data_IF_972313009537
#
_entry.id   IF_972313009537
#
_cell.length_a   1.000
_cell.length_b   1.000
_cell.length_c   1.000
_cell.angle_alpha   90.00
_cell.angle_beta   90.00
_cell.angle_gamma   90.00
#
_symmetry.space_group_name_H-M   'P 1'
#
loop_
_entity.id
_entity.type
_entity.pdbx_description
1 polymer ?
#
# COMPACT_ATOMS: atom_id res chain seq x y z
N UNK A 1 -5.36 -16.66 7.51
CA UNK A 1 -5.95 -15.40 6.85
C UNK A 1 -5.34 -14.30 7.71
N UNK A 2 -4.69 -13.29 7.35
CA UNK A 2 -4.03 -12.10 7.53
C UNK A 2 -4.90 -10.71 7.69
N UNK A 3 -5.40 -10.26 8.65
CA UNK A 3 -6.12 -9.04 9.01
C UNK A 3 -5.14 -7.97 9.42
N UNK A 4 -5.53 -7.31 7.92
CA UNK A 4 -4.88 -5.95 8.26
C UNK A 4 -5.81 -4.61 7.61
N UNK A 5 -4.81 -3.69 7.51
CA UNK A 5 -5.51 -2.45 7.16
C UNK A 5 -4.78 -1.36 6.59
N UNK A 6 -5.09 -1.00 5.53
CA UNK A 6 -4.48 0.31 5.22
C UNK A 6 -4.66 1.77 5.48
N UNK A 7 -3.84 2.44 6.26
CA UNK A 7 -4.12 3.46 6.94
C UNK A 7 -3.65 4.55 5.79
N UNK A 8 -4.71 5.40 5.85
CA UNK A 8 -4.22 6.70 5.55
C UNK A 8 -4.11 7.72 6.42
N UNK A 9 -2.99 7.87 6.81
CA UNK A 9 -1.87 9.08 7.98
C UNK A 9 -2.69 10.56 7.69
N UNK A 10 -2.59 11.38 8.69
CA UNK A 10 -3.39 13.05 8.73
C UNK A 10 -2.73 13.50 7.31
N UNK A 11 -1.36 13.53 7.09
CA UNK A 11 -0.95 14.25 6.00
C UNK A 11 0.68 13.45 5.43
N UNK A 12 1.14 12.73 6.06
CA UNK A 12 2.66 11.83 5.90
C UNK A 12 2.00 10.42 5.06
N UNK A 13 1.22 10.48 4.27
CA UNK A 13 1.07 9.14 3.61
C UNK A 13 0.22 8.11 3.87
N UNK A 14 0.68 6.70 3.43
CA UNK A 14 -0.33 6.06 3.93
C UNK A 14 0.97 4.21 4.45
N UNK A 15 -0.07 3.82 5.58
CA UNK A 15 1.08 2.94 6.11
C UNK A 15 -0.17 1.33 6.48
N UNK A 16 0.59 0.02 6.68
CA UNK A 16 -0.41 -0.92 6.35
C UNK A 16 0.07 -1.11 7.89
N UNK A 17 -0.85 -1.85 8.53
CA UNK A 17 -1.35 -2.66 9.57
C UNK A 17 -1.80 -4.21 9.37
N UNK A 18 -0.63 -5.12 9.63
CA UNK A 18 -0.67 -6.51 9.59
C UNK A 18 -1.21 -7.04 10.99
N UNK A 19 -2.10 -8.05 10.95
CA UNK A 19 -2.27 -8.91 12.29
C UNK A 19 -3.22 -7.84 13.20
N UNK A 20 -3.56 -6.96 12.50
CA UNK A 20 -4.50 -6.08 13.70
C UNK A 20 -5.64 -6.88 14.30
N UNK A 21 -5.85 -6.52 15.27
CA UNK A 21 -7.44 -7.38 15.95
C UNK A 21 -8.72 -5.98 16.02
N UNK A 22 -8.25 -4.82 15.83
CA UNK A 22 -9.27 -3.54 15.61
C UNK A 22 -8.65 -2.90 14.94
N UNK A 23 -10.12 -1.83 14.35
CA UNK A 23 -9.48 -1.09 13.05
C UNK A 23 -8.33 0.25 13.84
N UNK A 24 -7.59 0.65 12.89
CA UNK A 24 -6.79 2.06 13.33
C UNK A 24 -7.80 3.51 13.16
N UNK A 25 -7.79 3.87 14.12
CA UNK A 25 -8.25 5.63 13.97
C UNK A 25 -7.95 5.95 13.26
N UNK A 26 -8.83 7.20 12.42
CA UNK A 26 -8.51 8.06 11.74
C UNK A 26 -8.21 9.38 11.84
N UNK A 27 -7.16 9.83 10.90
CA UNK A 27 -6.83 11.45 11.32
C UNK A 27 -5.37 11.43 12.12
N UNK A 28 -4.89 10.14 12.58
CA UNK A 28 -3.73 9.56 13.18
C UNK A 28 -2.63 9.95 12.03
N UNK A 29 -1.35 10.84 13.15
CA UNK A 29 -0.01 11.45 12.05
C UNK A 29 0.53 9.38 11.89
N UNK A 30 1.73 9.24 11.10
CA UNK A 30 2.37 8.25 11.11
C UNK A 30 2.99 8.17 11.81
N UNK A 31 3.35 8.64 12.83
CA UNK A 31 4.08 8.32 14.12
C UNK A 31 3.13 7.71 15.41
N UNK A 32 1.75 8.19 15.15
CA UNK A 32 0.43 7.72 16.10
C UNK A 32 0.14 6.14 15.67
N UNK A 33 0.03 6.38 14.27
CA UNK A 33 -0.32 5.28 13.49
C UNK A 33 0.07 4.01 13.89
N UNK A 34 1.82 4.26 13.19
CA UNK A 34 2.72 3.13 13.74
C UNK A 34 2.74 2.52 15.41
N UNK A 35 2.43 3.92 16.28
CA UNK A 35 2.42 3.39 17.96
C UNK A 35 0.67 2.42 18.18
N UNK A 36 -0.23 2.69 17.17
CA UNK A 36 -1.70 1.88 17.30
C UNK A 36 -1.48 0.69 16.72
N UNK A 37 -0.63 0.33 15.86
CA UNK A 37 -0.44 -1.15 15.22
C UNK A 37 0.54 -1.63 16.37
N UNK A 38 1.53 -0.88 16.58
CA UNK A 38 2.43 -2.04 17.77
C UNK A 38 1.25 -2.03 18.71
N UNK A 39 0.68 -1.69 19.31
CA UNK A 39 -0.37 -1.72 20.97
C UNK A 39 -0.95 -3.29 20.60
N UNK A 40 -1.60 -3.15 19.29
CA UNK A 40 -2.16 -4.63 18.80
C UNK A 40 -1.48 -5.66 18.69
N UNK A 41 0.03 -5.33 18.83
CA UNK A 41 0.98 -6.46 18.52
C UNK A 41 1.29 -6.42 16.51
N UNK A 42 0.96 -5.99 16.22
CA UNK A 42 0.45 -5.66 14.62
C UNK A 42 1.57 -5.64 13.89
N UNK A 43 2.02 -5.65 12.70
CA UNK A 43 3.31 -5.42 11.91
C UNK A 43 3.02 -4.15 11.02
N UNK A 44 4.57 -3.35 11.58
CA UNK A 44 3.79 -1.76 10.26
C UNK A 44 5.02 -2.78 8.83
N UNK A 45 4.11 -2.27 7.76
CA UNK A 45 4.28 -2.22 6.23
C UNK A 45 4.03 -1.29 5.66
N UNK A 46 5.09 -0.76 4.96
CA UNK A 46 5.33 0.41 4.12
C UNK A 46 4.43 0.04 2.81
N UNK A 47 3.98 0.52 2.30
CA UNK A 47 3.39 0.42 0.87
C UNK A 47 3.69 1.16 -0.07
N UNK A 48 4.06 0.76 -1.85
CA UNK A 48 4.43 1.20 -2.44
C UNK A 48 5.51 2.59 -2.35
N UNK A 49 6.50 2.87 -1.60
CA UNK A 49 6.73 4.06 -0.51
C UNK A 49 7.50 4.94 -2.12
N UNK A 50 7.82 5.82 -2.15
CA UNK A 50 8.29 6.70 -2.94
C UNK A 50 7.17 7.25 -4.33
N UNK A 51 6.09 6.64 -4.54
CA UNK A 51 5.40 6.70 -5.61
C UNK A 51 4.43 8.13 -4.97
N UNK A 52 5.42 9.06 -5.96
CA UNK A 52 5.00 10.33 -5.86
C UNK A 52 4.23 10.99 -6.92
N UNK A 53 3.32 10.12 -7.44
CA UNK A 53 2.08 10.20 -7.90
C UNK A 53 0.65 9.80 -7.22
N UNK A 54 1.16 9.10 -6.00
CA UNK A 54 0.13 9.40 -5.02
C UNK A 54 0.75 9.81 -3.60
N UNK A 55 0.26 10.35 -2.71
CA UNK A 55 0.66 10.59 -1.21
C UNK A 55 0.89 9.32 -0.34
N UNK A 56 2.14 9.01 -0.56
CA UNK A 56 2.83 8.48 0.11
C UNK A 56 4.13 8.99 0.91
N UNK A 57 4.80 7.97 1.68
CA UNK A 57 5.53 8.24 3.15
C UNK A 57 7.14 8.84 1.88
N UNK A 58 7.21 9.42 2.43
CA UNK A 58 8.77 10.04 1.53
C UNK A 58 10.52 9.66 2.42
N UNK A 59 11.35 9.86 1.68
CA UNK A 59 12.33 9.90 2.82
C UNK A 59 12.72 10.30 4.15
N UNK A 60 11.70 12.22 4.26
CA UNK A 60 11.51 12.50 5.33
C UNK A 60 10.81 11.93 6.58
N UNK A 61 9.92 11.13 5.88
CA UNK A 61 8.57 10.65 6.77
C UNK A 61 9.28 9.36 7.33
N UNK A 62 9.92 8.28 6.32
CA UNK A 62 10.30 7.10 6.99
C UNK A 62 11.66 6.98 7.71
N UNK A 63 12.45 7.80 8.00
CA UNK A 63 13.84 7.78 8.47
C UNK A 63 13.56 7.97 10.04
N UNK A 64 12.22 8.73 10.49
CA UNK A 64 11.85 8.79 11.96
C UNK A 64 11.35 7.22 12.59
N UNK A 65 10.90 6.88 11.35
CA UNK A 65 10.03 5.74 11.96
C UNK A 65 10.73 4.15 11.15
N UNK A 66 12.11 4.33 11.13
CA UNK A 66 12.99 3.58 10.50
C UNK A 66 13.09 1.69 11.27
N UNK A 67 13.21 2.40 12.52
CA UNK A 67 13.13 0.95 13.30
C UNK A 67 11.78 0.31 13.69
N UNK A 68 10.72 1.06 13.12
CA UNK A 68 9.16 0.29 13.47
C UNK A 68 8.99 -0.01 11.96
N UNK A 69 9.68 -0.24 11.02
CA UNK A 69 9.12 -0.55 10.11
C UNK A 69 9.24 -2.40 10.00
N UNK A 70 8.68 -2.71 9.84
CA UNK A 70 9.06 -4.63 9.61
C UNK A 70 9.42 -4.77 8.10
N UNK A 71 7.94 -4.25 7.37
CA UNK A 71 8.70 -4.64 5.66
C UNK A 71 8.02 -3.71 5.12
N UNK A 72 9.16 -3.64 4.21
CA UNK A 72 8.62 -2.46 2.98
C UNK A 72 8.34 -3.02 1.15
N UNK A 73 7.20 -2.78 1.02
CA UNK A 73 6.92 -2.57 -0.31
C UNK A 73 8.29 -2.17 -1.59
N UNK A 74 8.75 -3.50 -2.09
CA UNK A 74 9.79 -3.28 -3.20
C UNK A 74 9.19 -3.14 -4.92
N UNK A 75 8.41 -3.65 -4.66
CA UNK A 75 7.25 -3.50 -6.28
C UNK A 75 5.86 -3.66 -5.47
N UNK A 76 5.27 -2.76 -6.85
CA UNK A 76 4.13 -3.08 -6.83
C UNK A 76 3.57 -2.67 -8.45
N UNK A 77 3.01 -3.25 -9.07
CA UNK A 77 2.46 -3.35 -10.82
C UNK A 77 1.91 -1.64 -10.90
N UNK A 78 0.85 -1.40 -9.60
CA UNK A 78 0.64 0.02 -9.99
C UNK A 78 1.39 1.03 -10.24
N UNK A 79 2.53 1.37 -9.30
CA UNK A 79 4.02 2.35 -9.50
C UNK A 79 3.70 2.54 -11.48
N UNK A 80 3.42 4.07 -11.35
CA UNK A 80 3.66 4.00 -13.02
C UNK A 80 4.85 4.26 -13.68
N UNK A 81 5.82 4.77 -12.21
CA UNK A 81 7.33 4.87 -12.92
C UNK A 81 8.28 3.98 -12.37
N UNK A 82 8.87 3.06 -13.04
CA UNK A 82 9.72 1.82 -12.55
C UNK A 82 10.87 2.60 -11.44
N UNK A 83 11.19 3.09 -12.04
CA UNK A 83 12.00 3.64 -10.53
C UNK A 83 11.77 3.97 -9.43
N UNK A 84 10.43 4.34 -9.43
CA UNK A 84 10.12 4.31 -8.17
C UNK A 84 10.10 2.65 -6.68
N UNK A 85 9.89 1.76 -7.46
CA UNK A 85 10.04 0.12 -7.26
C UNK A 85 11.59 0.45 -6.74
N UNK A 86 12.42 0.63 -8.07
CA UNK A 86 13.57 0.46 -7.63
C UNK A 86 14.19 1.21 -6.81
N UNK A 87 13.77 2.50 -6.28
CA UNK A 87 13.94 3.32 -4.94
C UNK A 87 13.71 2.70 -3.86
N UNK A 88 12.64 2.31 -3.91
CA UNK A 88 12.18 1.45 -2.66
C UNK A 88 12.91 -0.08 -2.43
N UNK A 89 13.41 -0.65 -3.50
CA UNK A 89 14.36 -1.54 -3.70
C UNK A 89 16.22 -1.21 -3.02
N UNK A 90 16.21 0.15 -3.20
CA UNK A 90 17.79 0.35 -3.31
C UNK A 90 17.45 1.05 -1.35
N UNK A 91 15.83 1.66 -1.07
CA UNK A 91 16.38 2.24 0.56
C UNK A 91 15.97 0.97 1.42
N UNK A 92 15.46 -0.48 0.94
CA UNK A 92 15.17 -1.65 1.28
C UNK A 92 16.53 -2.74 2.03
N UNK A 93 17.50 -2.48 0.79
CA UNK A 93 18.71 -3.14 0.76
C UNK A 93 19.81 -1.70 1.54
N UNK A 94 19.51 -0.51 2.19
CA UNK A 94 20.60 0.38 2.54
C UNK A 94 20.09 -0.02 3.72
N UNK A 95 18.80 0.41 4.49
CA UNK A 95 18.20 -0.10 5.48
C UNK A 95 18.43 -1.01 6.37
N UNK A 96 18.37 -2.68 5.42
CA UNK A 96 18.23 -4.12 6.04
C UNK A 96 16.38 -4.31 6.31
N UNK A 97 16.01 -3.17 5.44
CA UNK A 97 14.08 -3.62 5.92
C UNK A 97 13.82 -5.27 5.20
N UNK A 98 13.05 -5.55 5.77
CA UNK A 98 12.64 -6.70 5.23
C UNK A 98 11.56 -6.36 3.41
N UNK A 99 11.82 -6.95 2.73
CA UNK A 99 11.30 -6.34 1.29
C UNK A 99 9.94 -7.32 1.26
N UNK A 100 9.29 -7.08 0.46
CA UNK A 100 7.60 -7.32 -0.01
C UNK A 100 7.14 -6.61 -1.06
N UNK A 101 6.18 -7.37 -1.30
CA UNK A 101 5.66 -6.96 -2.67
C UNK A 101 4.13 -7.07 -2.48
N UNK A 102 3.35 -6.66 -3.17
CA UNK A 102 1.75 -6.46 -3.23
C UNK A 102 1.19 -6.07 -4.80
N UNK A 103 0.14 -6.74 -5.29
CA UNK A 103 -0.93 -6.30 -6.62
C UNK A 103 -1.53 -4.62 -6.44
N UNK A 104 -1.79 -4.37 -5.11
CA UNK A 104 -2.58 -3.61 -4.89
C UNK A 104 -3.99 -3.38 -5.91
N UNK A 105 -4.58 -4.88 -5.80
CA UNK A 105 -5.46 -5.12 -6.65
C UNK A 105 -6.75 -4.03 -6.51
N UNK A 106 -7.42 -3.06 -7.34
CA UNK A 106 -8.44 -2.79 -7.02
C UNK A 106 -9.52 -3.04 -7.88
N UNK A 107 -9.29 -4.16 -8.75
CA UNK A 107 -10.32 -5.14 -9.64
C UNK A 107 -9.75 -6.59 -9.48
N UNK A 108 -10.91 -7.57 -10.23
CA UNK A 108 -10.61 -8.47 -9.15
C UNK A 108 -9.18 -9.41 -10.53
N UNK A 109 -9.00 -8.96 -11.75
CA UNK A 109 -8.13 -9.02 -12.53
C UNK A 109 -6.52 -8.73 -12.26
N UNK A 110 -6.68 -7.96 -11.54
CA UNK A 110 -5.53 -7.74 -10.70
C UNK A 110 -4.84 -8.45 -9.66
N UNK A 111 -5.87 -9.16 -8.78
CA UNK A 111 -5.48 -10.52 -7.87
C UNK A 111 -4.49 -11.27 -8.73
N UNK A 112 -3.57 -11.52 -7.91
CA UNK A 112 -2.20 -12.50 -8.50
C UNK A 112 -1.60 -12.12 -9.49
N UNK A 113 -1.66 -10.51 -9.82
CA UNK A 113 -0.44 -10.22 -10.58
C UNK A 113 1.03 -10.23 -10.16
N UNK A 114 1.12 -9.91 -8.41
CA UNK A 114 2.23 -10.05 -7.69
C UNK A 114 1.77 -10.98 -6.75
N UNK A 115 2.41 -12.32 -6.38
CA UNK A 115 2.65 -13.38 -5.78
C UNK A 115 3.88 -13.67 -4.59
N UNK A 116 4.05 -13.68 -3.31
CA UNK A 116 4.94 -13.65 -2.74
C UNK A 116 4.91 -15.41 -2.07
N UNK A 117 5.97 -15.89 -2.90
CA UNK A 117 6.10 -17.38 -2.39
C UNK A 117 7.05 -17.99 -1.38
N UNK A 118 6.10 -18.13 0.01
CA UNK A 118 7.09 -17.97 1.80
C UNK A 118 6.60 -19.44 1.86
N UNK A 119 7.50 -19.62 3.05
CA UNK A 119 7.40 -20.91 3.90
C UNK A 119 5.91 -21.04 4.72
N UNK A 120 5.22 -21.53 5.11
CA UNK A 120 4.27 -21.66 6.30
C UNK A 120 4.31 -20.92 7.38
N UNK A 121 3.43 -20.45 7.68
CA UNK A 121 3.84 -19.46 9.05
C UNK A 121 2.87 -19.30 9.98
N UNK A 122 2.66 -19.39 11.52
CA UNK A 122 1.69 -18.79 12.56
C UNK A 122 2.18 -17.89 13.41
N UNK A 123 1.19 -16.52 12.90
CA UNK A 123 1.40 -15.53 13.70
C UNK A 123 2.25 -14.85 12.96
N UNK A 124 2.59 -13.38 13.74
CA UNK A 124 3.43 -12.35 12.86
C UNK A 124 5.27 -12.37 12.51
N UNK A 125 5.67 -13.02 13.60
CA UNK A 125 7.07 -13.25 13.99
C UNK A 125 7.35 -14.55 13.13
N UNK A 126 6.73 -15.60 12.77
CA UNK A 126 7.19 -16.19 11.53
C UNK A 126 7.07 -15.81 10.28
N UNK A 127 5.92 -15.01 10.33
CA UNK A 127 5.34 -14.40 8.96
C UNK A 127 6.48 -13.43 8.62
N UNK A 128 7.37 -12.76 9.64
CA UNK A 128 8.59 -11.97 9.23
C UNK A 128 9.70 -12.56 8.55
N UNK A 129 10.29 -13.60 9.21
CA UNK A 129 10.76 -15.07 9.43
C UNK A 129 11.08 -15.72 8.01
N UNK A 130 9.60 -15.79 7.80
CA UNK A 130 9.35 -16.65 5.95
C UNK A 130 9.16 -15.42 4.90
N UNK A 131 8.93 -14.10 5.34
CA UNK A 131 9.00 -13.29 4.20
C UNK A 131 10.16 -12.57 3.62
N UNK A 132 11.48 -12.84 4.60
CA UNK A 132 12.85 -12.07 4.87
C UNK A 132 13.57 -13.28 3.72
N UNK A 133 12.82 -14.44 3.65
CA UNK A 133 13.65 -15.50 2.36
C UNK A 133 12.51 -15.99 1.86
N UNK A 134 11.62 -15.07 1.13
CA UNK A 134 10.41 -15.38 -0.42
C UNK A 134 10.50 -14.66 -1.21
N UNK A 135 10.16 -15.50 -2.02
CA UNK A 135 10.52 -15.33 -3.54
C UNK A 135 9.18 -13.76 -4.20
N UNK A 136 9.34 -13.33 -4.59
CA UNK A 136 8.46 -12.50 -5.28
C UNK A 136 8.30 -12.90 -7.01
N UNK A 137 7.03 -13.27 -6.88
CA UNK A 137 6.09 -13.65 -8.71
C UNK A 137 5.54 -12.62 -9.23
N UNK A 138 5.74 -12.17 -10.46
CA UNK A 138 5.05 -10.85 -11.01
C UNK A 138 4.79 -11.53 -12.06
N UNK A 139 3.35 -11.25 -12.19
CA UNK A 139 2.72 -11.47 -14.09
C UNK A 139 2.48 -10.08 -14.57
N UNK A 140 3.59 -9.94 -15.39
CA UNK A 140 3.45 -8.92 -16.29
C UNK A 140 1.91 -8.59 -16.99
N UNK A 141 1.12 -7.99 -16.43
CA UNK A 141 0.20 -7.45 -16.71
C UNK A 141 0.00 -6.08 -17.15
N UNK A 142 -0.64 -5.46 -18.44
CA UNK A 142 0.11 -4.10 -18.64
C UNK A 142 -1.19 -3.10 -18.08
N UNK A 143 -0.68 -2.06 -17.45
CA UNK A 143 -0.62 -1.24 -16.42
C UNK A 143 -2.06 -0.25 -16.63
N UNK A 144 -2.58 -0.44 -18.66
CA UNK A 144 -3.48 0.34 -18.58
C UNK A 144 -4.03 -0.23 -18.41
N UNK A 145 -4.07 -1.59 -18.87
CA UNK A 145 -5.66 -2.73 -18.51
C UNK A 145 -5.97 -2.57 -17.72
N UNK A 146 -5.30 -2.43 -16.68
CA UNK A 146 -5.39 -2.58 -14.99
C UNK A 146 -6.34 -1.25 -14.49
N UNK A 147 -5.96 -0.14 -15.18
CA UNK A 147 -6.09 0.85 -15.04
C UNK A 147 -7.44 1.49 -15.58
N UNK A 148 -7.91 0.80 -16.99
CA UNK A 148 -9.04 0.77 -17.73
C UNK A 148 -10.28 0.13 -16.74
N UNK A 149 -9.72 -1.13 -16.75
CA UNK A 149 -10.90 -2.15 -15.79
C UNK A 149 -11.38 -1.42 -14.28
N UNK A 150 -10.49 -0.81 -13.67
CA UNK A 150 -10.68 -0.11 -12.73
C UNK A 150 -11.59 1.30 -12.91
N UNK A 151 -11.54 2.04 -14.08
CA UNK A 151 -12.35 3.00 -14.54
C UNK A 151 -13.50 2.84 -14.60
N UNK A 152 -13.99 1.37 -15.02
CA UNK A 152 -15.19 0.63 -15.74
C UNK A 152 -16.01 0.10 -14.39
N UNK A 153 -15.26 -0.44 -13.34
CA UNK A 153 -15.59 -0.93 -12.39
C UNK A 153 -16.23 0.26 -11.35
N UNK A 154 -15.43 1.39 -11.34
CA UNK A 154 -15.93 2.71 -10.71
C UNK A 154 -16.55 3.25 -11.19
N UNK A 155 -17.30 2.78 -12.34
CA UNK A 155 -18.55 3.87 -13.17
C UNK A 155 -19.77 2.62 -12.95
N UNK A 156 -19.24 1.56 -12.71
CA UNK A 156 -20.41 0.24 -13.04
C UNK A 156 -21.21 0.69 -11.20
N UNK A 157 -20.44 0.85 -10.42
CA UNK A 157 -21.06 0.74 -8.75
C UNK A 157 -22.06 1.91 -8.42
N UNK A 158 -22.77 1.80 -8.24
CA UNK A 158 -23.78 2.66 -8.11
C UNK A 158 -23.23 3.70 -6.60
N UNK A 159 -21.87 3.12 -6.14
CA UNK A 159 -21.17 4.31 -5.47
C UNK A 159 -20.31 5.29 -5.94
N UNK A 160 -20.09 4.46 -6.92
CA UNK A 160 -19.03 5.51 -8.11
C UNK A 160 -19.70 5.99 -9.15
N UNK A 161 -20.88 6.28 -9.57
CA UNK A 161 -21.59 6.20 -10.26
C UNK A 161 -21.91 8.02 -9.68
N UNK A 162 -22.16 7.66 -7.98
CA UNK A 162 -22.74 9.58 -7.63
C UNK A 162 -21.15 10.26 -7.08
N UNK A 163 -20.06 9.07 -6.98
CA UNK A 163 -18.58 9.65 -6.87
C UNK A 163 -18.78 10.53 -8.03
N UNK A 164 -18.98 10.22 -9.32
CA UNK A 164 -18.79 10.66 -10.15
C UNK A 164 -19.36 11.58 -10.73
N UNK A 165 -20.72 11.46 -10.22
CA UNK A 165 -21.87 12.76 -10.45
C UNK A 165 -21.35 14.09 -9.71
N UNK A 166 -20.99 13.97 -8.14
CA UNK A 166 -20.63 14.76 -7.22
C UNK A 166 -18.77 15.41 -8.41
N UNK A 167 -18.43 14.89 -8.60
CA UNK A 167 -17.36 15.60 -9.08
C UNK A 167 -17.92 16.17 -10.24
N UNK A 168 -18.34 15.67 -10.76
CA UNK A 168 -19.13 16.73 -12.27
C UNK A 168 -19.42 17.36 -11.86
N UNK A 169 -20.49 17.66 -10.75
CA UNK A 169 -21.06 19.00 -10.07
C UNK A 169 -19.99 19.98 -9.60
N UNK A 170 -19.07 20.05 -8.91
CA UNK A 170 -18.02 20.66 -8.61
C UNK A 170 -16.96 21.24 -9.71
N UNK A 171 -16.49 20.01 -10.92
CA UNK A 171 -16.05 21.24 -11.87
C UNK A 171 -17.18 21.92 -12.78
N UNK A 172 -18.37 21.55 -12.88
CA UNK A 172 -19.23 22.80 -13.30
C UNK A 172 -19.23 23.84 -13.04
N UNK A 173 -19.71 24.07 -11.09
CA UNK A 173 -19.59 24.98 -10.03
C UNK A 173 -17.91 26.23 -9.91
N UNK A 174 -17.20 25.23 -10.69
CA UNK A 174 -15.71 25.82 -10.53
C UNK A 174 -15.57 26.71 -11.95
N UNK A 175 -16.18 26.08 -13.20
CA UNK A 175 -15.88 26.76 -14.61
C UNK A 175 -16.93 28.25 -14.48
N UNK A 176 -17.89 28.41 -13.77
CA UNK A 176 -18.83 29.61 -13.74
C UNK A 176 -18.97 30.80 -12.80
N UNK A 177 -17.38 30.23 -11.87
CA UNK A 177 -17.01 31.54 -11.02
C UNK A 177 -16.03 31.66 -12.08
#
# INVERSE_FOLDING_TARGET
>A
MIVGEEVKTATQGEVIGLFLNERIPRGLSLEQTVAEIRRQGGLVYVPHPFDRMHTVPGYEHLLPILEEIDAIEIFNPRVAIGSFNEEAARFAAKYRLIAAAGSDAHVAAGLGSVRVRMRDFDGPQEFLESLRDAEIHTKSTSLLYVQALKFLETKATPQGARRARRARRVRRAMRKS
#
